data_IF_539293631354
#
_entry.id   IF_539293631354
#
_cell.length_a   1.000
_cell.length_b   1.000
_cell.length_c   1.000
_cell.angle_alpha   90.00
_cell.angle_beta   90.00
_cell.angle_gamma   90.00
#
_symmetry.space_group_name_H-M   'P 1'
#
loop_
_entity.id
_entity.type
_entity.pdbx_description
1 polymer ?
#
# COMPACT_ATOMS: atom_id res chain seq x y z
N UNK A 1 13.51 -29.00 -19.21
CA UNK A 1 14.33 -29.18 -18.21
C UNK A 1 13.66 -28.01 -17.20
N UNK A 2 12.10 -28.32 -16.62
CA UNK A 2 11.83 -27.36 -15.40
C UNK A 2 12.43 -27.15 -14.35
N UNK A 3 12.71 -25.65 -14.20
CA UNK A 3 13.27 -25.00 -13.27
C UNK A 3 12.52 -24.88 -12.01
N UNK A 4 12.95 -25.75 -10.62
CA UNK A 4 11.80 -26.31 -9.67
C UNK A 4 11.34 -24.70 -8.94
N UNK A 5 12.28 -23.53 -9.08
CA UNK A 5 12.19 -22.42 -8.71
C UNK A 5 11.53 -21.34 -9.01
N UNK A 6 11.05 -21.98 -10.42
CA UNK A 6 10.20 -20.96 -11.58
C UNK A 6 8.57 -21.71 -11.14
N UNK A 7 8.51 -23.24 -10.71
CA UNK A 7 7.57 -23.79 -10.89
C UNK A 7 6.81 -23.19 -9.63
N UNK A 8 7.36 -23.46 -8.40
CA UNK A 8 7.05 -23.17 -6.99
C UNK A 8 6.86 -21.87 -6.89
N UNK A 9 6.81 -20.86 -7.31
CA UNK A 9 6.31 -19.52 -7.61
C UNK A 9 6.88 -18.77 -6.12
N UNK A 10 6.32 -17.81 -6.14
CA UNK A 10 6.60 -16.70 -5.22
C UNK A 10 5.23 -17.19 -3.93
N UNK A 11 5.34 -16.90 -2.67
CA UNK A 11 4.82 -17.27 -1.81
C UNK A 11 4.06 -15.82 -1.46
N UNK A 12 4.18 -14.54 -2.27
CA UNK A 12 4.17 -13.19 -1.49
C UNK A 12 3.99 -11.96 -2.60
N UNK A 13 3.66 -11.52 -3.00
CA UNK A 13 3.75 -10.00 -3.94
C UNK A 13 4.86 -9.68 -3.61
N UNK A 14 5.86 -9.48 -4.70
CA UNK A 14 6.98 -8.73 -4.44
C UNK A 14 7.09 -6.98 -4.05
N UNK A 15 6.36 -6.70 -4.75
CA UNK A 15 5.43 -5.18 -4.25
C UNK A 15 4.40 -4.95 -4.50
N UNK A 16 4.14 -4.05 -2.70
CA UNK A 16 2.48 -3.95 -2.89
C UNK A 16 2.23 -2.30 -2.93
N UNK A 17 1.87 -1.49 -3.61
CA UNK A 17 1.52 -0.28 -3.95
C UNK A 17 0.35 -0.05 -2.57
N UNK A 18 0.40 0.65 -1.68
CA UNK A 18 -0.38 0.72 -0.68
C UNK A 18 -0.77 2.52 -0.46
N UNK A 19 -1.98 2.44 -1.18
CA UNK A 19 -2.86 4.00 -0.71
C UNK A 19 -3.27 4.22 0.83
N UNK A 20 -2.38 4.78 1.64
CA UNK A 20 -2.06 4.87 2.74
C UNK A 20 -3.40 5.61 3.16
N UNK A 21 -3.80 7.05 2.57
CA UNK A 21 -4.80 7.76 2.56
C UNK A 21 -5.47 8.02 1.05
N UNK A 22 -6.40 8.26 0.96
CA UNK A 22 -6.85 9.46 -0.30
C UNK A 22 -6.82 10.98 -0.11
N UNK A 23 -6.59 11.44 1.23
CA UNK A 23 -6.01 12.60 1.23
C UNK A 23 -5.27 13.22 0.48
N UNK A 24 -5.68 14.69 -0.22
CA UNK A 24 -4.68 14.64 -1.45
C UNK A 24 -4.52 16.40 -1.46
N UNK A 25 -3.50 17.27 -1.33
CA UNK A 25 -3.05 18.50 -1.28
C UNK A 25 -4.19 19.32 -2.59
N UNK A 26 -3.55 18.33 -3.96
CA UNK A 26 -4.10 18.16 -5.06
C UNK A 26 -5.54 17.69 -5.78
N UNK A 27 -6.01 18.12 -7.05
CA UNK A 27 -6.78 17.42 -7.54
C UNK A 27 -6.92 17.14 -9.18
N UNK A 28 -5.94 16.63 -9.28
CA UNK A 28 -5.01 16.15 -10.74
C UNK A 28 -6.08 15.29 -11.89
N UNK A 29 -5.82 16.86 -12.62
CA UNK A 29 -7.43 15.75 -13.91
C UNK A 29 -6.90 14.23 -14.69
N UNK A 30 -5.72 13.84 -14.19
CA UNK A 30 -5.38 12.01 -14.57
C UNK A 30 -4.75 12.00 -12.98
N UNK A 31 -5.35 11.89 -12.07
CA UNK A 31 -5.30 11.09 -10.77
C UNK A 31 -5.86 9.91 -11.24
N UNK A 32 -5.12 8.74 -10.91
CA UNK A 32 -5.42 7.09 -11.00
C UNK A 32 -6.28 6.65 -9.78
N UNK A 33 -6.06 7.34 -8.73
CA UNK A 33 -6.75 7.06 -7.57
C UNK A 33 -7.94 7.82 -7.09
N UNK A 34 -7.99 8.96 -8.23
CA UNK A 34 -9.06 9.73 -7.78
C UNK A 34 -9.21 10.49 -6.49
N UNK A 35 -8.03 10.88 -5.60
CA UNK A 35 -8.03 11.38 -4.87
C UNK A 35 -8.13 12.49 -4.12
N UNK A 36 -8.44 13.02 -3.18
CA UNK A 36 -8.88 14.45 -3.07
C UNK A 36 -8.95 14.42 -1.41
N UNK A 37 -10.22 14.08 -1.12
CA UNK A 37 -10.71 13.62 0.27
C UNK A 37 -10.67 12.84 0.71
N UNK A 38 -10.09 12.57 2.26
CA UNK A 38 -10.04 11.13 3.06
C UNK A 38 -11.42 10.25 3.10
N UNK A 39 -10.97 9.03 2.46
CA UNK A 39 -11.90 8.02 2.80
C UNK A 39 -12.24 7.76 4.06
N UNK A 40 -13.60 7.19 4.36
CA UNK A 40 -14.25 7.44 5.75
C UNK A 40 -13.88 5.89 6.21
N UNK A 41 -13.16 5.03 5.84
CA UNK A 41 -12.90 3.60 6.29
C UNK A 41 -11.15 3.72 5.95
N UNK A 42 -10.17 4.84 5.95
CA UNK A 42 -9.01 4.50 6.29
C UNK A 42 -9.13 3.84 7.00
N UNK A 43 -7.49 2.68 7.24
CA UNK A 43 -6.64 2.45 8.42
C UNK A 43 -6.47 3.03 9.47
N UNK A 44 -6.96 3.08 10.63
CA UNK A 44 -6.60 4.09 11.89
C UNK A 44 -4.95 3.28 12.17
N UNK A 45 -4.25 4.70 12.53
CA UNK A 45 -2.20 3.63 12.98
C UNK A 45 -2.36 2.19 13.22
N UNK A 46 -2.78 2.16 14.23
CA UNK A 46 -2.91 0.66 14.85
C UNK A 46 -3.68 -0.48 14.10
N UNK A 47 -4.44 -0.35 13.64
CA UNK A 47 -4.59 -1.15 11.84
C UNK A 47 -3.23 -1.12 10.98
N UNK A 48 -2.73 -0.36 10.57
CA UNK A 48 -1.90 0.57 9.95
C UNK A 48 -0.44 -0.39 10.17
N UNK A 49 -0.08 -0.40 11.52
CA UNK A 49 1.09 -0.86 11.75
C UNK A 49 0.50 -2.62 11.91
N UNK A 50 -0.27 -2.88 12.62
CA UNK A 50 -0.49 -4.33 12.33
C UNK A 50 -0.28 -4.86 11.27
N UNK A 51 -0.87 -4.50 9.84
CA UNK A 51 -0.99 -4.49 8.60
C UNK A 51 0.62 -4.72 8.19
N UNK A 52 1.67 -3.62 8.52
CA UNK A 52 3.08 -3.93 8.31
C UNK A 52 3.83 -5.33 9.15
N UNK A 53 3.08 -5.65 10.14
CA UNK A 53 3.46 -6.63 10.78
C UNK A 53 2.96 -7.75 9.66
N UNK A 54 1.74 -8.07 9.23
CA UNK A 54 0.90 -8.81 8.28
C UNK A 54 1.84 -8.87 6.76
N UNK A 55 2.06 -7.93 6.40
CA UNK A 55 3.21 -7.83 5.50
C UNK A 55 4.60 -8.73 5.44
N UNK A 56 5.28 -8.16 6.61
CA UNK A 56 6.37 -8.73 6.76
C UNK A 56 6.29 -10.14 7.36
N UNK A 57 5.50 -10.86 7.87
CA UNK A 57 5.14 -11.89 7.84
C UNK A 57 4.49 -12.76 7.05
N UNK A 58 4.15 -12.12 5.57
CA UNK A 58 3.77 -12.75 4.24
C UNK A 58 5.01 -13.13 3.89
N UNK A 59 5.77 -12.01 3.92
CA UNK A 59 7.45 -12.00 3.45
C UNK A 59 7.32 -11.23 1.95
N UNK A 60 6.14 -10.05 1.86
CA UNK A 60 6.65 -9.11 1.44
C UNK A 60 7.99 -8.37 0.91
N UNK A 61 8.50 -8.60 -0.26
CA UNK A 61 9.79 -7.45 -0.36
C UNK A 61 9.79 -5.86 0.16
N UNK A 62 9.11 -5.75 -0.50
CA UNK A 62 8.71 -3.54 -1.05
C UNK A 62 7.21 -3.69 -0.90
N UNK A 63 7.34 -2.34 -0.25
CA UNK A 63 5.53 -1.38 -0.23
C UNK A 63 5.92 -0.13 -0.31
N UNK A 64 5.20 0.38 -1.27
CA UNK A 64 4.65 1.75 -2.10
C UNK A 64 3.94 2.52 -1.21
N UNK A 65 4.07 3.26 -0.63
CA UNK A 65 3.14 4.18 -0.04
C UNK A 65 2.66 5.29 -1.29
N UNK A 66 1.46 5.47 -1.00
CA UNK A 66 0.70 6.31 -2.11
C UNK A 66 -0.64 6.76 -1.97
N UNK A 67 -1.44 6.62 -3.01
CA UNK A 67 -3.29 7.30 -2.79
C UNK A 67 -3.18 8.41 -3.00
N UNK A 68 -2.97 9.64 -2.16
CA UNK A 68 -3.35 10.66 -1.82
C UNK A 68 -2.22 10.91 -2.12
N UNK A 69 -1.32 12.29 -0.67
CA UNK A 69 -0.29 12.25 -0.76
C UNK A 69 -0.02 12.34 0.79
N UNK A 70 0.54 10.67 1.16
CA UNK A 70 1.08 10.32 2.06
C UNK A 70 1.46 11.25 3.33
N UNK A 71 1.77 12.32 3.02
CA UNK A 71 2.72 12.87 3.95
C UNK A 71 1.34 14.37 5.27
N UNK A 72 0.40 13.95 4.03
CA UNK A 72 -0.81 14.82 4.75
C UNK A 72 -1.53 13.91 5.82
N UNK A 73 -1.31 12.86 5.62
CA UNK A 73 -1.85 11.46 6.81
C UNK A 73 -1.59 12.25 7.96
N UNK A 74 -2.16 12.38 9.14
CA UNK A 74 -2.02 12.89 10.53
C UNK A 74 -0.47 12.02 11.57
N UNK A 75 -0.34 10.91 11.28
CA UNK A 75 0.34 9.97 11.60
C UNK A 75 1.21 9.48 11.21
N UNK A 76 1.79 10.32 9.87
CA UNK A 76 3.03 9.87 8.71
C UNK A 76 4.33 10.06 9.55
#
# INVERSE_FOLDING_TARGET
MSNKYVEMGMRSPVNLTWEVTLACNLRCSHCLSSSGEKACNELTTAEALDLVEQLHTAGVFQVNFGGGEPFIRPDF
#
